data_IF_162863148193
#
_entry.id   IF_162863148193
#
_cell.length_a   1.000
_cell.length_b   1.000
_cell.length_c   1.000
_cell.angle_alpha   90.00
_cell.angle_beta   90.00
_cell.angle_gamma   90.00
#
_symmetry.space_group_name_H-M   'P 1'
#
loop_
_entity.id
_entity.type
_entity.pdbx_description
1 polymer ?
#
# COMPACT_ATOMS: atom_id res chain seq x y z
N UNK A 1 -18.18 -3.10 -13.76
CA UNK A 1 -17.97 -4.73 -12.95
C UNK A 1 -16.66 -5.50 -13.92
N UNK A 2 -15.11 -4.92 -13.19
CA UNK A 2 -14.09 -5.66 -13.47
C UNK A 2 -13.48 -6.48 -12.65
N UNK A 3 -13.90 -6.40 -11.77
CA UNK A 3 -14.20 -7.79 -10.54
C UNK A 3 -13.87 -8.67 -10.68
N UNK A 4 -14.70 -9.29 -11.40
CA UNK A 4 -15.37 -11.21 -12.10
C UNK A 4 -14.22 -11.46 -13.17
N UNK A 5 -13.82 -10.51 -13.82
CA UNK A 5 -13.02 -10.75 -14.76
C UNK A 5 -11.51 -10.94 -14.03
N UNK A 6 -11.16 -10.27 -13.36
CA UNK A 6 -9.68 -9.34 -12.68
C UNK A 6 -9.24 -11.22 -11.90
N UNK A 7 -10.29 -11.90 -10.80
CA UNK A 7 -10.20 -13.04 -10.15
C UNK A 7 -9.27 -14.17 -10.76
N UNK A 8 -9.35 -14.41 -12.58
CA UNK A 8 -8.90 -15.54 -12.95
C UNK A 8 -7.63 -14.91 -13.43
N UNK A 9 -7.26 -13.80 -13.55
CA UNK A 9 -5.70 -13.28 -13.22
C UNK A 9 -5.29 -13.87 -11.81
N UNK A 10 -5.70 -13.30 -10.79
CA UNK A 10 -5.30 -13.58 -9.40
C UNK A 10 -4.95 -15.01 -9.01
N UNK A 11 -3.75 -15.13 -8.59
CA UNK A 11 -3.46 -16.80 -7.57
C UNK A 11 -4.65 -16.90 -6.69
N UNK A 12 -5.03 -17.51 -6.44
CA UNK A 12 -5.97 -18.50 -5.21
C UNK A 12 -4.69 -19.43 -4.11
N UNK A 13 -5.26 -18.46 -3.23
CA UNK A 13 -4.65 -19.42 -1.82
C UNK A 13 -5.48 -20.21 -1.17
N UNK A 14 -5.16 -20.98 -0.37
CA UNK A 14 -6.14 -21.63 0.47
C UNK A 14 -6.06 -21.22 1.61
N UNK A 15 -7.04 -20.73 2.39
CA UNK A 15 -7.57 -20.14 3.82
C UNK A 15 -6.46 -20.14 4.62
N UNK A 16 -5.08 -19.74 4.77
CA UNK A 16 -4.05 -20.07 5.91
C UNK A 16 -3.44 -18.25 6.39
N UNK A 17 -4.39 -17.58 6.18
CA UNK A 17 -4.51 -16.59 6.95
C UNK A 17 -3.78 -15.12 6.16
N UNK A 18 -3.55 -15.52 4.80
CA UNK A 18 -3.45 -14.67 4.02
C UNK A 18 -4.20 -14.27 3.04
N UNK A 19 -4.79 -12.99 2.89
CA UNK A 19 -5.48 -12.68 2.22
C UNK A 19 -5.40 -11.41 1.50
N UNK A 20 -6.94 -11.62 0.07
CA UNK A 20 -6.92 -10.80 -0.74
C UNK A 20 -8.29 -9.48 -0.45
N UNK A 21 -7.50 -8.20 -0.25
CA UNK A 21 -8.80 -7.32 0.03
C UNK A 21 -8.80 -6.03 -1.40
N UNK A 22 -10.01 -5.16 -1.06
CA UNK A 22 -9.89 -4.80 -2.72
C UNK A 22 -10.85 -3.56 -2.30
N UNK A 23 -10.22 -2.29 -3.44
CA UNK A 23 -10.80 -1.09 -2.75
C UNK A 23 -10.87 -0.12 -1.28
N UNK A 24 -9.96 -0.77 -0.05
CA UNK A 24 -10.42 -0.34 1.23
C UNK A 24 -9.03 0.55 1.80
N UNK A 25 -9.37 1.57 1.75
CA UNK A 25 -8.83 2.60 2.62
C UNK A 25 -7.77 2.49 3.52
N UNK A 26 -6.38 2.47 3.93
CA UNK A 26 -5.48 2.17 4.57
C UNK A 26 -5.74 3.31 5.43
N UNK A 27 -6.97 3.21 6.66
CA UNK A 27 -7.57 3.76 7.62
C UNK A 27 -6.48 4.29 8.97
N UNK A 28 -5.64 3.18 8.95
CA UNK A 28 -4.91 3.09 10.11
C UNK A 28 -3.41 3.60 9.72
N UNK A 29 -3.15 3.92 8.88
CA UNK A 29 -1.88 4.75 8.30
C UNK A 29 -1.59 5.72 8.34
N UNK A 30 -0.88 6.63 8.63
CA UNK A 30 -0.11 7.39 9.62
C UNK A 30 -0.27 8.93 8.65
N UNK A 31 -1.07 9.68 9.06
CA UNK A 31 -1.44 10.95 8.02
C UNK A 31 -0.13 12.01 7.76
N UNK A 32 0.77 12.09 8.82
CA UNK A 32 1.99 12.67 9.15
C UNK A 32 3.30 12.41 8.56
N UNK A 33 3.72 11.18 7.67
CA UNK A 33 4.63 10.73 7.14
C UNK A 33 5.12 11.26 5.76
N UNK A 34 6.21 11.96 5.26
CA UNK A 34 6.34 12.92 4.87
C UNK A 34 6.11 13.11 3.54
N UNK A 35 5.83 11.74 2.95
CA UNK A 35 4.80 11.93 1.00
C UNK A 35 3.61 11.99 1.56
N UNK A 36 3.02 11.79 2.47
CA UNK A 36 1.57 11.55 2.92
C UNK A 36 0.92 13.24 3.43
N UNK A 37 1.58 14.17 3.38
CA UNK A 37 1.33 14.48 4.20
C UNK A 37 -0.05 15.69 3.42
N UNK A 38 -1.09 15.81 4.16
CA UNK A 38 -2.35 16.24 3.79
C UNK A 38 -3.26 15.30 2.68
N UNK A 39 -2.49 14.52 2.75
CA UNK A 39 -3.33 13.34 1.64
C UNK A 39 -4.11 12.43 2.27
N UNK A 40 -5.50 12.18 1.19
CA UNK A 40 -6.22 10.81 1.99
C UNK A 40 -5.41 10.01 2.22
N UNK A 41 -5.39 8.59 2.87
CA UNK A 41 -5.02 7.41 3.10
C UNK A 41 -4.97 6.37 1.73
N UNK A 42 -3.75 6.33 1.28
CA UNK A 42 -3.80 4.67 0.34
C UNK A 42 -5.22 4.26 0.41
N UNK A 43 -5.57 3.68 -0.88
CA UNK A 43 -6.52 3.14 -1.17
C UNK A 43 -6.58 2.12 -2.17
N UNK A 44 -5.42 1.20 -2.39
CA UNK A 44 -5.49 0.61 -3.21
C UNK A 44 -6.63 -0.05 -3.87
N UNK A 45 -6.50 -0.41 -4.94
CA UNK A 45 -8.11 -1.47 -5.92
C UNK A 45 -7.67 -2.99 -5.39
N UNK A 46 -6.51 -3.25 -5.10
CA UNK A 46 -6.08 -4.29 -4.67
C UNK A 46 -5.11 -4.22 -3.70
N UNK A 47 -5.38 -4.98 -2.26
CA UNK A 47 -3.94 -5.89 -1.69
C UNK A 47 -3.40 -7.16 -0.88
N UNK A 48 -2.84 -7.23 -1.14
CA UNK A 48 -2.52 -9.20 -0.40
C UNK A 48 -1.47 -9.19 0.63
N UNK A 49 -1.88 -9.76 1.84
CA UNK A 49 -0.88 -9.71 3.07
C UNK A 49 -1.59 -10.42 4.08
N UNK A 50 -0.81 -11.15 5.21
CA UNK A 50 -1.22 -11.45 5.84
C UNK A 50 -2.51 -10.60 7.13
N UNK A 51 -3.03 -11.40 7.58
CA UNK A 51 -4.11 -10.90 8.54
C UNK A 51 -2.97 -11.00 9.93
N UNK A 52 -3.33 -9.82 10.68
CA UNK A 52 -2.59 -9.00 11.89
C UNK A 52 -2.62 -10.20 12.90
N UNK A 53 -4.13 -11.38 12.78
CA UNK A 53 -3.89 -11.98 14.09
C UNK A 53 -2.72 -13.05 13.62
N UNK A 54 -2.36 -13.24 12.57
CA UNK A 54 -0.86 -14.06 12.20
C UNK A 54 0.53 -14.28 13.12
N UNK A 55 0.59 -12.57 12.86
CA UNK A 55 1.77 -12.40 14.48
C UNK A 55 1.71 -12.22 15.42
N UNK A 56 0.35 -12.86 16.07
CA UNK A 56 0.76 -13.11 17.47
C UNK A 56 1.86 -14.63 17.94
N UNK A 57 2.01 -14.12 19.18
CA UNK A 57 1.71 -13.54 20.20
C UNK A 57 2.57 -11.66 20.03
N UNK A 58 3.57 -11.63 19.03
CA UNK A 58 4.32 -10.43 19.07
C UNK A 58 2.51 -9.49 18.80
N UNK A 59 2.62 -8.32 19.18
CA UNK A 59 1.85 -7.24 18.71
C UNK A 59 1.99 -6.12 17.89
N UNK A 60 1.65 -6.51 16.52
CA UNK A 60 2.36 -5.86 14.90
C UNK A 60 1.83 -4.23 15.04
N UNK A 61 0.37 -3.98 15.75
CA UNK A 61 0.07 -3.09 15.32
C UNK A 61 0.24 -1.64 16.51
N UNK A 62 0.58 -2.63 17.90
CA UNK A 62 0.85 -1.45 18.92
C UNK A 62 2.81 -1.65 18.48
N UNK A 63 3.19 -2.24 17.74
CA UNK A 63 5.08 -2.25 18.20
C UNK A 63 5.15 -1.38 17.07
N UNK A 64 5.06 -1.42 15.42
CA UNK A 64 5.45 -0.95 14.34
C UNK A 64 4.25 -0.11 13.58
N UNK A 65 4.14 1.02 13.41
CA UNK A 65 4.06 2.30 13.00
C UNK A 65 3.69 1.74 11.60
N UNK A 66 2.50 1.92 10.94
CA UNK A 66 1.51 1.44 9.71
C UNK A 66 1.59 0.06 9.08
N UNK A 67 2.16 -0.54 9.91
CA UNK A 67 2.13 -2.29 10.16
C UNK A 67 1.14 -2.66 9.49
N UNK A 68 -0.63 -1.89 10.22
CA UNK A 68 -1.80 -2.66 10.12
C UNK A 68 -2.37 -1.54 9.01
N UNK A 69 -3.42 -2.28 8.36
CA UNK A 69 -3.83 -1.69 7.29
C UNK A 69 -5.35 -0.47 7.81
N UNK A 70 -6.09 -1.38 8.39
CA UNK A 70 -7.63 -0.97 8.73
C UNK A 70 -7.10 -1.01 10.39
N UNK A 71 -8.09 0.83 10.42
CA UNK A 71 -8.19 0.74 12.01
C UNK A 71 -9.03 0.31 12.47
N UNK A 72 -9.27 -0.19 14.11
CA UNK A 72 -10.28 -0.89 14.31
C UNK A 72 -10.77 -2.19 14.04
N UNK A 73 -10.10 -3.31 12.95
CA UNK A 73 -10.44 -4.20 12.39
C UNK A 73 -9.51 -5.33 12.86
N UNK A 74 -10.29 -6.52 13.63
CA UNK A 74 -9.38 -7.61 14.45
C UNK A 74 -8.91 -8.49 13.20
N UNK A 75 -9.24 -8.21 12.14
CA UNK A 75 -9.28 -9.32 11.04
C UNK A 75 -8.16 -8.18 9.66
N UNK A 76 -7.90 -6.95 10.18
CA UNK A 76 -6.80 -5.89 9.63
C UNK A 76 -5.89 -6.96 8.71
N UNK A 77 -5.41 -6.55 8.07
CA UNK A 77 -4.10 -7.15 6.80
C UNK A 77 -3.12 -6.52 7.20
N UNK A 78 -1.77 -6.90 7.65
CA UNK A 78 -0.51 -6.55 8.28
C UNK A 78 0.75 -6.76 7.31
N UNK A 79 1.34 -5.80 6.89
CA UNK A 79 2.59 -5.69 6.09
C UNK A 79 2.36 -6.62 4.80
N UNK A 80 1.90 -5.87 3.85
CA UNK A 80 1.75 -6.38 2.53
C UNK A 80 2.71 -5.94 1.96
N UNK A 81 2.85 -7.14 0.79
CA UNK A 81 3.92 -6.77 -0.06
C UNK A 81 3.54 -6.30 -1.44
N UNK A 82 2.36 -6.82 -2.02
CA UNK A 82 1.58 -6.61 -3.14
C UNK A 82 0.56 -5.46 -2.80
N UNK A 83 0.30 -4.72 -4.15
CA UNK A 83 -0.95 -3.78 -4.08
C UNK A 83 -0.79 -2.95 -5.78
N UNK A 84 -2.38 -3.31 -5.81
CA UNK A 84 -2.96 -3.20 -7.81
C UNK A 84 -3.53 -1.95 -7.77
N UNK A 85 -3.36 -1.28 -9.15
CA UNK A 85 -4.45 -0.27 -8.88
C UNK A 85 -5.44 -1.10 -10.08
N UNK A 86 -6.38 -0.67 -10.37
CA UNK A 86 -6.96 -1.22 -11.96
C UNK A 86 -7.96 -0.20 -12.83
N UNK A 87 -8.09 0.58 -14.11
CA UNK A 87 -8.15 1.43 -14.51
C UNK A 87 -9.28 0.52 -15.22
N UNK A 88 -10.45 1.27 -15.52
CA UNK A 88 -11.45 1.25 -16.83
C UNK A 88 -10.68 1.08 -18.20
N UNK A 89 -10.90 0.07 -19.44
CA UNK A 89 -10.04 -0.05 -20.48
C UNK A 89 -10.34 1.94 -21.11
N UNK A 90 -8.76 2.26 -21.36
CA UNK A 90 -9.11 3.37 -22.15
C UNK A 90 -8.99 4.57 -21.04
N UNK A 91 -8.73 4.11 -19.78
CA UNK A 91 -8.94 5.39 -18.87
C UNK A 91 -7.63 5.53 -18.39
N UNK A 92 -7.10 6.69 -17.91
CA UNK A 92 -5.86 7.23 -17.62
C UNK A 92 -4.98 6.37 -16.53
N UNK A 93 -3.61 5.99 -17.00
CA UNK A 93 -3.10 4.42 -16.79
C UNK A 93 -1.34 5.54 -16.49
N UNK A 94 -1.59 7.05 -16.11
CA UNK A 94 -0.68 7.74 -15.44
C UNK A 94 -1.13 7.95 -14.02
N UNK A 95 -2.08 8.08 -14.07
CA UNK A 95 -3.21 8.36 -12.68
C UNK A 95 -2.85 7.28 -11.94
N UNK A 96 -3.43 5.68 -12.64
CA UNK A 96 -2.88 4.34 -11.90
C UNK A 96 -1.58 4.55 -11.40
N UNK A 97 -0.79 4.80 -12.58
CA UNK A 97 0.91 4.87 -12.42
C UNK A 97 1.48 5.61 -11.05
N UNK A 98 0.97 6.83 -10.38
CA UNK A 98 0.91 7.87 -9.44
C UNK A 98 0.13 6.88 -8.59
N UNK A 99 -1.18 6.63 -8.18
CA UNK A 99 -1.47 6.52 -7.37
C UNK A 99 -0.75 4.96 -6.71
N UNK A 100 -0.50 3.99 -7.67
CA UNK A 100 0.41 2.94 -7.36
C UNK A 100 1.93 3.04 -6.57
N UNK A 101 2.39 4.17 -7.26
CA UNK A 101 3.48 4.88 -6.42
C UNK A 101 3.08 5.50 -4.92
N UNK A 102 1.95 5.84 -5.00
CA UNK A 102 1.94 6.46 -3.93
C UNK A 102 1.57 5.00 -2.36
N UNK A 103 0.81 4.14 -2.93
CA UNK A 103 0.21 2.72 -2.22
C UNK A 103 1.71 2.02 -2.16
N UNK A 104 2.41 1.91 -3.37
CA UNK A 104 3.96 1.56 -3.21
C UNK A 104 4.91 1.91 -1.78
N UNK A 105 5.15 3.31 -1.97
CA UNK A 105 5.29 4.08 -0.33
C UNK A 105 4.96 3.88 0.57
N UNK A 106 4.03 3.95 0.86
CA UNK A 106 3.29 3.44 2.16
C UNK A 106 3.53 1.79 2.64
N UNK A 107 3.64 1.27 1.82
CA UNK A 107 4.35 -0.35 1.87
C UNK A 107 5.54 -0.21 2.23
N UNK A 108 6.11 0.10 1.67
CA UNK A 108 7.99 0.45 1.64
C UNK A 108 8.16 0.88 3.28
N UNK A 109 7.52 2.40 3.29
CA UNK A 109 7.41 2.77 4.85
C UNK A 109 7.14 1.61 6.20
N UNK A 110 5.95 0.98 5.79
CA UNK A 110 5.90 0.15 7.07
C UNK A 110 6.59 -1.05 7.10
N UNK A 111 7.27 -1.47 5.88
CA UNK A 111 8.31 -2.36 6.32
C UNK A 111 9.77 -1.57 6.27
N UNK A 112 10.08 -1.03 6.07
CA UNK A 112 11.26 0.07 6.89
C UNK A 112 11.08 0.57 8.45
N UNK A 113 9.91 0.56 8.82
CA UNK A 113 9.61 0.57 10.32
C UNK A 113 9.58 -0.45 10.83
N UNK A 114 9.43 -2.11 10.18
CA UNK A 114 9.34 -3.36 10.83
C UNK A 114 10.82 -3.69 10.94
N UNK A 115 11.33 -3.18 9.70
CA UNK A 115 13.13 -3.30 9.11
C UNK A 115 14.05 -2.61 10.76
N UNK A 116 13.29 -1.46 11.17
CA UNK A 116 13.80 -1.01 11.90
C UNK A 116 13.64 -1.83 13.42
N UNK A 117 12.68 -1.95 13.13
CA UNK A 117 12.12 -2.65 14.86
C UNK A 117 12.99 -3.93 15.50
N UNK A 118 13.00 -4.91 14.10
CA UNK A 118 13.92 -5.71 14.14
C UNK A 118 15.81 -5.80 14.20
N UNK A 119 16.25 -4.06 13.87
CA UNK A 119 17.62 -3.92 13.68
C UNK A 119 18.12 -4.55 12.50
N UNK A 120 17.52 -4.56 11.38
CA UNK A 120 18.28 -5.81 10.35
C UNK A 120 17.82 -4.53 9.12
N UNK A 121 17.98 -3.20 8.99
CA UNK A 121 17.32 -2.27 7.54
C UNK A 121 17.99 -2.97 6.36
N UNK A 122 17.42 -3.01 5.27
CA UNK A 122 17.47 -2.97 3.94
C UNK A 122 19.04 -2.47 3.70
N UNK A 123 19.76 -3.04 2.50
CA UNK A 123 20.58 -1.88 1.85
C UNK A 123 19.93 -0.84 1.42
N UNK A 124 20.39 0.40 0.76
CA UNK A 124 19.92 1.14 0.12
C UNK A 124 19.60 0.54 -1.17
N UNK A 125 18.65 0.86 -1.51
CA UNK A 125 18.01 0.42 -3.29
C UNK A 125 17.24 -1.05 -3.36
N UNK A 126 17.28 -1.48 -2.13
CA UNK A 126 16.51 -2.63 -1.89
C UNK A 126 15.55 -2.67 -1.97
N UNK A 127 14.49 -3.57 -3.48
CA UNK A 127 13.15 -3.38 -3.59
C UNK A 127 12.71 -4.77 -3.17
N UNK A 128 11.70 -5.19 -2.33
CA UNK A 128 10.50 -5.99 -1.87
C UNK A 128 9.34 -5.88 -2.34
N UNK A 129 9.22 -4.65 -2.30
CA UNK A 129 7.32 -3.83 -2.31
C UNK A 129 7.39 -4.05 -3.92
N UNK A 130 5.97 -4.56 -4.39
CA UNK A 130 6.12 -4.50 -5.85
C UNK A 130 4.26 -4.00 -5.48
N UNK A 131 4.06 -3.14 -6.86
CA UNK A 131 2.50 -2.94 -7.32
C UNK A 131 2.83 -3.43 -8.77
N UNK A 132 1.65 -3.01 -9.28
CA UNK A 132 0.91 -3.30 -11.01
C UNK A 132 -0.12 -2.46 -10.90
N UNK A 133 -0.16 -2.08 -12.22
CA UNK A 133 -1.43 -1.12 -12.76
C UNK A 133 -2.12 -2.16 -14.27
N UNK A 134 -3.07 -2.45 -14.28
CA UNK A 134 -3.47 -2.25 -15.43
C UNK A 134 -5.11 -1.85 -16.11
N UNK A 135 -5.25 -1.90 -17.31
CA UNK A 135 -6.62 -1.45 -17.78
C UNK A 135 -7.65 -2.68 -18.01
N UNK A 136 -6.96 -3.40 -18.19
CA UNK A 136 -7.54 -4.67 -19.24
C UNK A 136 -6.89 -5.00 -20.74
N UNK A 137 -5.92 -4.11 -20.81
CA UNK A 137 -4.58 -3.58 -22.10
C UNK A 137 -3.26 -4.27 -21.50
N UNK A 138 -3.20 -3.03 -20.89
CA UNK A 138 -1.37 -3.90 -20.35
C UNK A 138 -1.86 -3.98 -18.90
N UNK A 139 -0.79 -4.57 -18.42
CA UNK A 139 0.28 -4.74 -17.57
C UNK A 139 1.27 -4.43 -16.93
N UNK A 140 1.90 -3.59 -16.36
CA UNK A 140 2.56 -2.65 -15.45
C UNK A 140 3.39 -3.19 -14.47
N UNK A 141 4.19 -3.44 -13.82
CA UNK A 141 4.50 -3.66 -12.58
C UNK A 141 5.77 -2.98 -12.14
N UNK A 142 5.63 -2.65 -11.37
CA UNK A 142 6.70 -1.50 -10.23
C UNK A 142 7.67 -2.32 -9.11
N UNK A 143 9.00 -2.14 -8.80
CA UNK A 143 9.78 -2.39 -7.63
C UNK A 143 9.61 -1.25 -7.17
N UNK A 144 9.38 -0.88 -5.51
CA UNK A 144 9.60 0.00 -4.60
C UNK A 144 10.75 -0.04 -3.22
N UNK A 145 11.28 0.62 -3.57
CA UNK A 145 12.18 1.28 -2.57
C UNK A 145 12.60 2.52 -1.27
N UNK A 146 13.03 2.38 -0.67
CA UNK A 146 13.85 4.05 0.00
C UNK A 146 14.85 4.25 -0.53
N UNK A 147 15.58 5.64 -0.40
CA UNK A 147 17.16 5.44 -0.44
C UNK A 147 17.40 7.11 0.38
N UNK A 148 18.01 7.16 1.21
CA UNK A 148 18.48 8.70 1.44
C UNK A 148 18.98 9.74 0.23
N UNK A 149 18.87 10.81 -0.12
CA UNK A 149 18.85 11.89 -0.74
C UNK A 149 21.00 12.24 -0.18
N UNK A 150 21.28 12.78 -1.16
CA UNK A 150 22.77 13.22 -0.49
C UNK A 150 22.49 14.19 0.82
N UNK A 151 21.77 15.06 0.82
CA UNK A 151 21.11 15.93 1.89
C UNK A 151 20.51 15.15 3.53
N UNK A 152 20.59 13.53 3.20
CA UNK A 152 19.89 13.01 4.10
C UNK A 152 18.57 13.18 4.41
N UNK A 153 17.82 13.53 3.48
CA UNK A 153 16.19 13.57 3.54
C UNK A 153 15.74 11.63 2.87
N UNK A 154 14.72 11.55 3.13
CA UNK A 154 14.19 10.26 3.00
C UNK A 154 12.94 9.71 1.32
N UNK A 155 13.73 9.67 0.41
CA UNK A 155 13.05 9.55 -0.95
C UNK A 155 12.22 7.94 -1.09
N UNK A 156 11.15 7.98 -1.56
CA UNK A 156 10.51 6.52 -1.88
C UNK A 156 10.30 6.40 -3.83
N UNK A 157 10.93 5.56 -4.17
CA UNK A 157 11.51 5.35 -5.59
C UNK A 157 10.23 3.96 -6.19
N UNK A 158 9.77 4.43 -7.51
CA UNK A 158 8.88 3.68 -8.20
C UNK A 158 9.68 2.97 -9.39
N UNK A 159 10.24 2.31 -9.61
CA UNK A 159 10.91 1.73 -10.35
C UNK A 159 10.21 0.47 -11.63
N UNK A 160 10.10 1.13 -12.57
CA UNK A 160 9.13 0.08 -13.78
C UNK A 160 9.94 -1.07 -13.70
N UNK A 161 9.12 -2.45 -13.82
CA UNK A 161 9.73 -3.43 -14.09
C UNK A 161 9.99 -4.05 -15.63
N UNK A 162 8.79 -3.89 -16.16
CA UNK A 162 8.23 -4.99 -16.80
C UNK A 162 6.57 -4.51 -17.10
N UNK A 163 6.29 -4.21 -18.67
CA UNK A 163 4.99 -3.96 -18.92
C UNK A 163 4.30 -5.42 -20.10
N UNK A 164 3.07 -5.63 -19.75
CA UNK A 164 2.90 -6.91 -21.00
C UNK A 164 1.51 -6.21 -21.49
N UNK A 165 1.50 -6.35 -22.94
CA UNK A 165 0.02 -6.10 -23.25
C UNK A 165 -0.98 -7.55 -23.18
N UNK A 166 -1.84 -7.76 -22.45
CA UNK A 166 -2.52 -8.69 -22.19
C UNK A 166 -3.82 -9.22 -23.34
N UNK A 167 -3.70 -8.36 -24.68
CA UNK A 167 -4.29 -9.01 -25.66
C UNK A 167 -4.08 -9.02 -26.55
N UNK A 168 -2.73 -8.93 -27.32
CA UNK A 168 -1.96 -8.60 -28.20
C UNK A 168 -2.30 -10.11 -28.83
N UNK A 169 -1.60 -10.91 -28.00
CA UNK A 169 -1.34 -12.80 -27.95
C UNK A 169 -2.11 -13.24 -26.59
N UNK A 170 -2.21 -14.60 -27.00
CA UNK A 170 -2.48 -15.64 -26.33
C UNK A 170 -1.06 -15.82 -24.96
N UNK A 171 0.19 -16.19 -25.38
CA UNK A 171 1.51 -15.51 -24.88
C UNK A 171 1.83 -15.13 -24.38
N UNK A 172 1.66 -13.43 -24.96
CA UNK A 172 1.49 -12.65 -23.92
C UNK A 172 0.41 -12.06 -22.67
N UNK A 173 -0.70 -12.84 -22.83
CA UNK A 173 -1.61 -12.80 -21.90
C UNK A 173 -1.17 -13.94 -20.60
N UNK A 174 -0.46 -15.34 -21.24
CA UNK A 174 0.04 -15.90 -20.27
C UNK A 174 1.08 -15.89 -19.37
N UNK A 175 1.96 -14.88 -19.70
CA UNK A 175 3.35 -14.33 -19.52
C UNK A 175 2.89 -13.45 -18.53
N UNK A 176 2.06 -11.95 -18.87
CA UNK A 176 1.53 -11.59 -17.75
C UNK A 176 0.86 -11.87 -16.72
N UNK A 177 0.09 -13.03 -17.18
CA UNK A 177 -0.93 -13.74 -15.68
C UNK A 177 0.69 -14.27 -14.88
N UNK A 178 1.22 -14.80 -15.62
CA UNK A 178 2.23 -15.74 -14.78
C UNK A 178 3.29 -14.71 -13.96
N UNK A 179 3.52 -13.19 -14.63
CA UNK A 179 4.33 -12.45 -13.68
C UNK A 179 3.90 -11.83 -12.35
N UNK A 180 2.26 -11.76 -12.46
CA UNK A 180 1.06 -11.20 -11.46
C UNK A 180 1.14 -12.34 -10.57
N UNK A 181 1.33 -13.33 -10.60
CA UNK A 181 1.14 -14.77 -10.21
C UNK A 181 2.71 -15.11 -9.19
N UNK A 182 3.86 -14.84 -9.84
CA UNK A 182 4.62 -14.93 -9.34
C UNK A 182 4.97 -13.65 -8.38
N UNK A 183 4.73 -12.10 -8.41
CA UNK A 183 4.91 -11.06 -7.68
C UNK A 183 3.79 -11.76 -6.67
N UNK A 184 2.48 -12.29 -6.49
CA UNK A 184 2.13 -12.36 -5.40
C UNK A 184 2.79 -13.81 -4.70
N UNK A 185 3.19 -14.17 -5.38
CA UNK A 185 3.92 -15.93 -4.45
C UNK A 185 4.72 -15.32 -3.76
N UNK A 186 5.86 -14.25 -4.33
CA UNK A 186 6.88 -13.86 -3.69
C UNK A 186 6.23 -13.37 -2.67
N UNK A 187 5.60 -12.02 -2.68
CA UNK A 187 5.00 -11.18 -1.62
C UNK A 187 4.64 -11.98 -0.48
N UNK A 188 3.66 -13.37 -0.88
CA UNK A 188 3.38 -14.33 0.19
C UNK A 188 4.40 -14.78 0.72
N UNK A 189 5.64 -15.26 0.37
CA UNK A 189 6.71 -15.81 0.48
C UNK A 189 7.40 -14.72 1.92
N UNK A 190 7.90 -13.34 1.36
CA UNK A 190 8.15 -12.58 1.88
C UNK A 190 7.40 -11.92 3.07
N UNK A 191 6.14 -12.24 3.14
CA UNK A 191 5.46 -11.56 4.35
C UNK A 191 5.25 -12.85 5.49
N UNK A 192 5.31 -14.22 5.12
CA UNK A 192 5.94 -15.43 5.83
C UNK A 192 7.17 -15.07 6.76
N UNK A 193 8.41 -14.68 5.68
CA UNK A 193 9.48 -14.52 6.25
C UNK A 193 10.09 -13.48 7.21
N UNK A 194 9.02 -12.71 7.09
CA UNK A 194 9.39 -11.50 7.79
C UNK A 194 8.46 -11.58 9.15
N UNK A 195 7.18 -11.97 8.76
CA UNK A 195 6.70 -12.28 10.32
C UNK A 195 6.87 -13.34 11.20
N UNK A 196 7.96 -14.32 10.66
CA UNK A 196 8.76 -15.58 11.30
C UNK A 196 9.79 -14.61 12.34
N UNK A 197 10.25 -13.97 11.45
CA UNK A 197 11.48 -12.95 11.96
C UNK A 197 11.40 -12.58 13.05
N UNK A 198 10.09 -11.33 13.38
CA UNK A 198 9.17 -10.77 14.06
C UNK A 198 8.21 -11.35 15.64
N UNK A 199 8.37 -12.49 15.10
CA UNK A 199 7.74 -13.85 16.41
C UNK A 199 9.35 -14.30 17.37
N UNK A 200 10.46 -14.94 16.46
CA UNK A 200 11.80 -14.74 16.79
C UNK A 200 12.13 -13.45 17.66
N UNK A 201 12.43 -12.59 16.99
CA UNK A 201 12.93 -11.42 17.63
C UNK A 201 12.26 -10.90 18.84
N UNK A 202 10.92 -11.04 18.66
CA UNK A 202 9.75 -10.47 19.94
C UNK A 202 10.22 -12.09 21.10
N UNK A 203 10.51 -12.87 21.01
CA UNK A 203 10.37 -14.49 21.59
C UNK A 203 11.61 -13.88 22.42
N UNK A 204 12.99 -13.97 21.85
CA UNK A 204 14.44 -13.31 21.99
C UNK A 204 14.55 -12.31 23.05
N UNK A 205 13.93 -11.02 22.81
CA UNK A 205 13.84 -9.90 23.91
C UNK A 205 12.92 -10.44 24.93
N UNK A 206 11.89 -10.97 24.87
CA UNK A 206 11.51 -11.43 26.42
C UNK A 206 11.85 -12.63 27.05
N UNK A 207 13.00 -13.77 26.66
CA UNK A 207 14.08 -14.01 27.56
C UNK A 207 14.96 -13.28 28.21
N UNK A 208 15.32 -12.23 27.09
CA UNK A 208 16.27 -11.30 27.75
C UNK A 208 16.09 -10.60 28.88
N UNK A 209 14.83 -10.29 29.16
CA UNK A 209 13.80 -9.05 29.85
C UNK A 209 14.13 -10.34 30.73
N UNK A 210 13.97 -11.21 31.17
CA UNK A 210 14.21 -12.11 32.94
C UNK A 210 15.05 -12.48 33.10
N UNK A 211 15.30 -11.33 34.14
CA UNK A 211 16.01 -11.56 35.46
C UNK A 211 15.05 -12.04 36.80
N UNK A 212 15.59 -12.98 37.34
CA UNK A 212 15.25 -13.34 38.51
C UNK A 212 15.76 -12.67 39.74
N UNK A 213 14.74 -12.19 40.39
CA UNK A 213 15.21 -11.72 42.05
C UNK A 213 15.76 -12.90 42.41
N UNK A 214 17.04 -13.30 43.08
CA UNK A 214 16.69 -13.91 44.60
C UNK A 214 16.17 -12.95 45.61
N UNK A 215 15.49 -13.21 46.38
CA UNK A 215 15.19 -12.86 47.63
C UNK A 215 15.65 -12.32 48.66
N UNK A 216 16.86 -11.24 48.70
CA UNK A 216 17.20 -10.91 49.82
C UNK A 216 16.90 -9.57 50.08
N UNK A 217 16.65 -9.46 51.44
CA UNK A 217 15.91 -8.49 52.43
C UNK A 217 17.02 -7.02 52.56
N UNK A 218 16.65 -5.96 53.19
CA UNK A 218 16.97 -4.91 53.10
C UNK A 218 17.64 -3.59 52.66
N UNK A 219 16.96 -2.75 52.35
CA UNK A 219 17.60 -1.09 52.73
C UNK A 219 17.92 -0.10 51.02
N UNK A 220 17.27 1.06 50.93
CA UNK A 220 18.27 1.73 50.48
C UNK A 220 17.46 1.97 48.81
N UNK A 221 16.39 3.00 49.02
CA UNK A 221 16.67 3.47 47.31
C UNK A 221 17.10 4.34 46.82
N UNK A 222 18.04 4.66 46.25
CA UNK A 222 18.54 5.89 45.09
C UNK A 222 17.83 5.61 44.20
N UNK A 223 17.03 7.49 43.54
CA UNK A 223 16.69 7.27 42.58
C UNK A 223 17.47 7.66 41.24
N UNK A 224 17.57 6.22 40.51
CA UNK A 224 18.36 6.64 38.99
C UNK A 224 17.40 7.43 38.64
N UNK A 225 17.94 8.34 37.55
CA UNK A 225 17.14 9.61 36.71
C UNK A 225 17.06 8.21 35.19
N UNK A 226 15.85 8.56 34.33
CA UNK A 226 16.07 7.56 33.13
C UNK A 226 16.12 8.59 32.09
N UNK A 227 17.46 8.11 31.62
CA UNK A 227 18.12 8.75 30.56
C UNK A 227 17.47 8.54 29.08
N UNK A 228 17.12 9.49 28.38
CA UNK A 228 16.26 9.60 27.23
C UNK A 228 16.28 8.97 26.13
N UNK A 229 15.76 8.43 25.40
CA UNK A 229 15.78 7.50 24.07
C UNK A 229 16.58 8.50 23.04
N UNK A 230 17.81 8.24 22.31
CA UNK A 230 17.92 8.33 20.96
C UNK A 230 17.46 8.17 20.04
N UNK A 231 16.20 8.83 19.35
CA UNK A 231 16.02 9.19 18.06
C UNK A 231 16.32 10.25 17.68
N UNK A 232 17.05 10.49 16.13
CA UNK A 232 17.40 12.13 15.89
C UNK A 232 15.96 12.67 15.04
N UNK A 233 14.90 12.99 15.86
CA UNK A 233 14.33 13.80 15.26
C UNK A 233 14.97 15.26 14.34
N UNK A 234 14.62 15.11 13.10
CA UNK A 234 14.83 16.35 12.07
C UNK A 234 14.56 17.32 13.04
N UNK A 235 15.25 18.98 13.20
CA UNK A 235 14.73 19.93 12.92
C UNK A 235 14.14 20.84 12.18
N UNK A 236 12.47 20.98 12.89
CA UNK A 236 11.80 21.78 12.76
C UNK A 236 11.94 23.41 12.22
N UNK A 237 12.63 23.60 11.35
CA UNK A 237 13.17 25.16 11.16
C UNK A 237 12.14 25.95 10.44
N UNK A 238 11.56 26.80 11.78
CA UNK A 238 11.08 28.06 11.40
C UNK A 238 10.57 28.94 10.33
N UNK A 239 9.08 29.07 10.59
CA UNK A 239 8.20 30.40 9.90
C UNK A 239 7.45 30.58 8.94
N UNK A 240 6.60 30.46 9.08
CA UNK A 240 5.78 31.27 7.88
C UNK A 240 5.62 32.80 7.90
N UNK A 241 5.89 33.17 6.49
CA UNK A 241 6.17 34.44 6.42
C UNK A 241 4.44 35.13 6.21
N UNK A 242 4.36 36.07 6.75
CA UNK A 242 2.70 36.77 6.86
C UNK A 242 2.86 37.55 5.14
N UNK A 243 2.40 37.26 4.15
CA UNK A 243 1.91 38.16 3.01
C UNK A 243 0.57 38.36 3.62
N UNK A 244 0.41 39.68 3.59
CA UNK A 244 -0.69 40.32 3.76
C UNK A 244 -1.75 39.90 2.88
N UNK A 245 -3.11 39.60 3.31
CA UNK A 245 -4.66 39.78 2.81
C UNK A 245 -4.77 40.89 1.37
N UNK A 246 -5.40 40.58 0.83
CA UNK A 246 -6.34 41.47 -0.12
C UNK A 246 -7.66 40.33 -0.36
N UNK A 247 -8.78 40.96 0.00
CA UNK A 247 -9.99 41.01 0.05
C UNK A 247 -10.45 41.18 -1.62
N UNK A 248 -11.35 40.67 -2.36
CA UNK A 248 -12.25 40.71 -3.21
C UNK A 248 -13.44 39.51 -3.44
N UNK A 249 -14.85 40.00 -2.34
CA UNK A 249 -15.89 39.73 -2.71
C UNK A 249 -16.31 40.00 -4.30
N UNK A 250 -16.96 38.75 -4.70
CA UNK A 250 -17.87 38.83 -5.79
C UNK A 250 -18.70 37.88 -5.88
N UNK A 251 -20.21 38.01 -5.79
CA UNK A 251 -21.11 36.96 -4.92
C UNK A 251 -21.40 37.09 -6.39
N UNK A 252 -21.69 36.12 -6.94
CA UNK A 252 -22.83 35.52 -8.16
C UNK A 252 -23.59 34.08 -8.10
N UNK A 253 -24.97 34.27 -7.80
CA UNK A 253 -25.75 33.50 -7.83
C UNK A 253 -26.57 33.53 -9.15
N UNK A 254 -26.34 32.15 -9.80
CA UNK A 254 -27.40 31.87 -11.01
C UNK A 254 -27.50 30.43 -10.94
N UNK A 255 -28.73 30.24 -10.69
CA UNK A 255 -29.90 28.76 -10.64
C UNK A 255 -29.96 28.98 -12.32
N UNK A 256 -29.78 27.29 -13.06
CA UNK A 256 -30.23 26.95 -14.30
C UNK A 256 -30.55 25.65 -14.94
N UNK A 257 -30.70 24.62 -14.63
CA UNK A 257 -31.61 23.11 -15.13
C UNK A 257 -30.71 22.35 -15.71
N UNK A 258 -31.20 20.90 -15.49
CA UNK A 258 -29.63 20.56 -16.66
C UNK A 258 -30.45 20.01 -18.31
N UNK A 259 -29.64 19.14 -19.03
CA UNK A 259 -30.27 18.91 -20.35
C UNK A 259 -30.97 18.18 -20.77
N UNK A 260 -32.15 18.45 -21.71
CA UNK A 260 -33.00 17.20 -21.94
C UNK A 260 -32.55 15.58 -22.49
N UNK A 261 -33.29 14.65 -21.99
CA UNK A 261 -33.31 13.47 -22.38
C UNK A 261 -34.02 13.27 -24.21
N UNK A 262 -33.09 12.73 -25.14
CA UNK A 262 -34.02 12.19 -26.33
C UNK A 262 -34.07 10.92 -26.43
N UNK A 263 -35.48 10.79 -26.34
CA UNK A 263 -36.23 9.30 -27.06
C UNK A 263 -35.68 9.36 -28.08
N UNK A 264 -35.42 8.36 -28.76
CA UNK A 264 -35.92 7.71 -29.73
C UNK A 264 -36.45 6.69 -30.36
N UNK A 265 -37.53 6.24 -30.38
CA UNK A 265 -38.39 5.00 -30.09
C UNK A 265 -38.00 4.63 -31.76
N UNK A 266 -38.61 3.26 -31.54
CA UNK A 266 -38.70 1.96 -32.53
C UNK A 266 -39.18 2.58 -34.22
N UNK A 267 -38.50 2.15 -34.97
CA UNK A 267 -39.43 2.57 -36.09
C UNK A 267 -38.89 1.00 -37.33
N UNK A 268 -40.34 0.54 -37.45
CA UNK A 268 -40.22 -0.51 -38.14
C UNK A 268 -39.78 -0.95 -39.33
N UNK A 269 -39.03 -1.70 -39.69
CA UNK A 269 -39.13 -3.01 -40.74
C UNK A 269 -39.41 -2.24 -42.30
N UNK A 270 -38.04 -3.03 -43.55
CA UNK A 270 -38.19 -2.99 -44.56
C UNK A 270 -37.59 -3.92 -44.97
N UNK A 271 -37.92 -5.34 -45.85
CA UNK A 271 -37.69 -6.29 -46.56
C UNK A 271 -37.30 -5.86 -48.23
N UNK A 272 -36.41 -6.09 -48.41
CA UNK A 272 -36.31 -6.54 -49.94
C UNK A 272 -34.55 -7.23 -50.05
N UNK A 273 -34.47 -8.26 -50.40
CA UNK A 273 -34.06 -9.28 -51.75
C UNK A 273 -33.19 -8.66 -52.33
N UNK A 274 -32.74 -9.87 -52.63
CA UNK A 274 -30.83 -9.93 -53.54
C UNK A 274 -31.39 -9.96 -55.05
N UNK A 275 -30.59 -9.87 -56.03
CA UNK A 275 -30.26 -10.66 -56.42
C UNK A 275 -28.90 -10.87 -57.02
N UNK A 276 -28.14 -12.27 -56.92
CA UNK A 276 -26.71 -12.37 -57.50
C UNK A 276 -27.30 -12.41 -59.47
N UNK A 277 -25.87 -12.46 -60.03
CA UNK A 277 -25.33 -13.53 -60.41
C UNK A 277 -24.56 -14.76 -60.32
#
# INVERSE_FOLDING_TARGET
MVFEVGGKLLKEYDNDGYQRVFNQAFTDFPKDVGFNNSLSAPQPDFVEGLQMREYRPFPVGRQVSGAVLYKDDPNSLALPYVAGEWKGRGKDMEEARVQSAYDGSALVYARNQTLSYVRKPDPAGHAEVMTFTTDGTNINFFAHYAALTEDGALEYHQYPITSTNLKNSHQEFKEGRRQLRNAQDDARERSYQLKDQLKENWKAKKSQLAPLPPIEDEDGYEVIEQQPTYQPTPPISSKPNHGKVSSSRSSHSTVSSPPPAVDFASGSGHKRKIPSP
#
